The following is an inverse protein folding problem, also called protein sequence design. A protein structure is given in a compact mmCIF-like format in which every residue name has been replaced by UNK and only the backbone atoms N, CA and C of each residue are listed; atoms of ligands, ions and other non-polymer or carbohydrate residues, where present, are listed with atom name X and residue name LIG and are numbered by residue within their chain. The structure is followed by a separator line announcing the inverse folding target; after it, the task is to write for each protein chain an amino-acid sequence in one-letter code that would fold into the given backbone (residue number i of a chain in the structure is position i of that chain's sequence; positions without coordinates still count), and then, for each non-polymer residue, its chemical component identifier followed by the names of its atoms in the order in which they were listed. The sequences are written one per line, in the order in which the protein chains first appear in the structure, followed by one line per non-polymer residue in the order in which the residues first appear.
data_IF_572954309150
#
_entry.id   IF_572954309150
#
_cell.length_a   1.000
_cell.length_b   1.000
_cell.length_c   1.000
_cell.angle_alpha   90.00
_cell.angle_beta   90.00
_cell.angle_gamma   90.00
#
_symmetry.space_group_name_H-M   'P 1'
#
loop_
_entity.id
_entity.type
_entity.pdbx_description
1 polymer ?
#
# COMPACT_ATOMS: atom_id res chain seq x y z
N UNK A 1 -15.00 -11.38 7.99
CA UNK A 1 -13.92 -12.25 8.99
C UNK A 1 -13.75 -13.55 8.21
N UNK A 2 -12.70 -13.65 7.26
CA UNK A 2 -11.98 -15.30 6.55
C UNK A 2 -11.04 -14.95 7.60
N UNK A 3 -10.70 -16.42 7.76
CA UNK A 3 -9.89 -17.19 8.78
C UNK A 3 -8.98 -17.85 7.20
N UNK A 4 -7.67 -17.19 7.61
CA UNK A 4 -6.22 -17.81 6.86
C UNK A 4 -5.44 -18.51 7.30
N UNK A 5 -5.07 -19.40 7.25
CA UNK A 5 -4.01 -20.24 7.96
C UNK A 5 -2.97 -20.22 6.96
N UNK A 6 -2.06 -19.07 8.33
CA UNK A 6 -0.33 -18.90 8.25
C UNK A 6 0.38 -19.31 8.65
N UNK A 7 1.49 -20.14 7.34
CA UNK A 7 2.74 -20.78 7.97
C UNK A 7 3.69 -20.01 8.73
N UNK A 8 4.01 -20.65 9.92
CA UNK A 8 4.79 -20.03 11.12
C UNK A 8 6.03 -20.17 10.30
N UNK A 9 6.86 -18.41 9.95
CA UNK A 9 8.36 -18.66 9.85
C UNK A 9 9.15 -18.26 10.37
N UNK A 10 10.38 -19.35 10.55
CA UNK A 10 11.06 -19.40 11.16
C UNK A 10 12.15 -18.21 10.70
N UNK A 11 13.80 -17.74 11.19
CA UNK A 11 14.55 -17.52 10.72
C UNK A 11 15.77 -18.27 9.85
N UNK A 12 15.59 -20.20 10.36
CA UNK A 12 16.23 -20.86 9.14
C UNK A 12 15.23 -21.16 8.20
N UNK A 13 13.96 -20.48 7.84
CA UNK A 13 13.65 -20.43 6.41
C UNK A 13 13.43 -19.59 6.10
N UNK A 14 14.03 -18.27 6.45
CA UNK A 14 13.95 -16.94 5.61
C UNK A 14 15.93 -17.36 5.08
N UNK A 15 16.33 -17.78 5.74
CA UNK A 15 17.76 -18.22 5.46
C UNK A 15 17.92 -18.72 4.34
N UNK A 16 17.01 -20.01 4.31
CA UNK A 16 16.37 -20.82 3.08
C UNK A 16 16.28 -20.40 1.77
N UNK A 17 15.47 -19.15 2.56
CA UNK A 17 14.69 -18.39 1.36
C UNK A 17 15.92 -17.25 0.34
N UNK A 18 16.70 -17.01 1.68
CA UNK A 18 17.74 -16.60 0.63
C UNK A 18 18.69 -16.99 -0.13
N UNK A 19 18.86 -18.63 0.07
CA UNK A 19 19.96 -19.34 -0.97
C UNK A 19 19.01 -19.52 -2.23
N UNK A 20 17.73 -20.02 -2.23
CA UNK A 20 16.88 -19.79 -3.45
C UNK A 20 16.66 -18.62 -3.85
N UNK A 21 17.22 -17.51 -3.87
CA UNK A 21 16.81 -16.47 -4.33
C UNK A 21 15.65 -15.90 -4.50
N UNK A 22 15.07 -16.43 -3.60
CA UNK A 22 13.15 -15.74 -3.36
C UNK A 22 13.48 -14.28 -2.07
N UNK A 23 12.88 -13.15 -2.65
CA UNK A 23 12.49 -12.06 -1.69
C UNK A 23 11.57 -12.20 -1.27
N UNK A 24 11.69 -12.44 0.26
CA UNK A 24 10.62 -12.09 0.72
C UNK A 24 10.63 -10.80 2.10
N UNK A 25 9.90 -10.17 2.44
CA UNK A 25 9.67 -9.24 3.39
C UNK A 25 9.17 -9.37 4.63
N UNK A 26 9.50 -8.66 5.56
CA UNK A 26 8.08 -8.74 6.81
C UNK A 26 7.95 -7.31 6.73
N UNK A 27 6.48 -7.26 7.15
CA UNK A 27 5.54 -5.89 7.38
C UNK A 27 4.33 -6.29 8.63
N UNK A 28 4.25 -5.93 9.58
CA UNK A 28 3.76 -5.92 10.61
C UNK A 28 3.57 -7.26 11.26
N UNK A 29 5.18 -7.92 11.37
CA UNK A 29 4.99 -9.27 11.71
C UNK A 29 4.91 -10.64 10.63
N UNK A 30 3.81 -9.94 9.81
CA UNK A 30 3.17 -10.62 8.70
C UNK A 30 5.04 -11.32 7.55
N UNK A 31 5.03 -12.08 6.74
CA UNK A 31 6.07 -12.55 5.82
C UNK A 31 5.58 -12.30 4.73
N UNK A 32 5.77 -11.79 3.30
CA UNK A 32 5.33 -11.93 2.29
C UNK A 32 6.33 -12.20 1.56
N UNK A 33 5.98 -12.50 0.30
CA UNK A 33 6.57 -13.15 -0.45
C UNK A 33 6.22 -12.63 -2.25
N UNK A 34 7.24 -11.72 -2.24
CA UNK A 34 7.42 -10.45 -3.70
C UNK A 34 8.30 -11.06 -4.22
N UNK A 35 8.75 -12.18 -4.83
CA UNK A 35 9.93 -12.71 -5.20
C UNK A 35 9.46 -12.11 -7.35
N UNK A 36 7.82 -12.50 -7.46
CA UNK A 36 7.53 -12.10 -8.90
C UNK A 36 7.09 -10.72 -8.43
N UNK A 37 6.80 -9.78 -7.61
CA UNK A 37 6.03 -8.47 -8.12
C UNK A 37 7.14 -8.00 -8.51
N UNK A 38 6.99 -7.47 -9.93
CA UNK A 38 8.12 -6.64 -10.95
C UNK A 38 7.73 -5.51 -10.84
N UNK A 39 5.80 -5.77 -10.63
CA UNK A 39 5.34 -3.83 -11.02
C UNK A 39 4.94 -3.23 -10.05
N UNK A 40 6.23 -2.70 -9.44
CA UNK A 40 5.95 -2.40 -8.00
C UNK A 40 6.56 -0.45 -8.57
N UNK A 41 5.68 0.69 -8.19
CA UNK A 41 6.26 1.73 -8.56
C UNK A 41 7.62 2.07 -8.81
N UNK A 42 7.95 2.11 -6.83
CA UNK A 42 9.61 2.00 -6.39
C UNK A 42 10.68 1.42 -7.36
N UNK A 43 10.33 0.55 -8.33
CA UNK A 43 11.07 -0.54 -8.53
C UNK A 43 11.25 -1.75 -7.85
N UNK A 44 12.11 -2.71 -8.37
CA UNK A 44 12.30 -3.95 -7.59
C UNK A 44 13.34 -3.78 -6.56
N UNK A 45 14.29 -3.24 -7.10
CA UNK A 45 15.68 -3.03 -6.20
C UNK A 45 15.62 -2.01 -4.77
N UNK A 46 14.10 -2.13 -4.37
CA UNK A 46 14.18 -1.87 -2.94
C UNK A 46 13.94 -2.97 -2.22
N UNK A 47 12.76 -3.96 -2.70
CA UNK A 47 13.00 -5.01 -2.19
C UNK A 47 14.13 -6.19 -1.40
N UNK A 48 15.24 -5.77 -2.82
CA UNK A 48 16.78 -6.17 -2.57
C UNK A 48 17.28 -5.61 -0.60
N UNK A 49 16.80 -4.60 -0.68
CA UNK A 49 17.36 -3.93 0.86
C UNK A 49 16.74 -4.42 1.40
N UNK A 50 15.60 -4.98 1.89
CA UNK A 50 14.60 -5.23 2.62
C UNK A 50 14.41 -7.11 2.95
N UNK A 51 14.87 -7.64 1.81
CA UNK A 51 15.24 -9.40 1.36
C UNK A 51 15.63 -10.12 3.06
N UNK A 52 14.39 -10.65 3.37
CA UNK A 52 14.76 -11.36 4.57
C UNK A 52 15.16 -10.52 6.01
N UNK A 53 14.57 -9.13 5.60
CA UNK A 53 14.12 -7.80 6.86
C UNK A 53 12.88 -7.40 7.04
N UNK A 54 12.57 -6.69 7.94
CA UNK A 54 11.63 -5.84 8.47
C UNK A 54 11.52 -4.50 7.50
N UNK A 55 10.52 -4.32 6.79
CA UNK A 55 10.40 -3.04 5.72
C UNK A 55 9.10 -2.66 6.70
N UNK A 56 8.52 -2.68 8.09
CA UNK A 56 7.57 -1.90 8.52
C UNK A 56 7.65 -0.46 8.06
N UNK A 57 8.77 0.07 8.87
CA UNK A 57 8.64 1.18 8.86
C UNK A 57 8.69 1.86 7.41
N UNK A 58 9.52 1.66 6.41
CA UNK A 58 9.21 2.23 5.29
C UNK A 58 8.31 1.93 4.58
N UNK A 59 7.22 0.96 4.71
CA UNK A 59 6.38 0.79 3.99
C UNK A 59 5.18 1.34 4.43
N UNK A 60 5.44 2.24 5.81
CA UNK A 60 4.53 3.05 6.53
C UNK A 60 4.76 4.48 6.08
N UNK A 61 5.71 4.92 6.17
CA UNK A 61 6.54 6.03 5.75
C UNK A 61 5.96 6.67 4.19
N UNK A 62 6.07 5.59 3.40
CA UNK A 62 5.53 5.90 1.81
C UNK A 62 4.01 6.11 1.77
N UNK A 63 2.99 5.29 2.89
CA UNK A 63 1.79 5.69 2.95
C UNK A 63 1.29 4.92 1.78
N UNK A 64 1.29 3.69 1.69
CA UNK A 64 1.00 3.17 0.40
C UNK A 64 -1.17 3.06 0.59
N UNK A 65 -1.04 3.55 -0.71
CA UNK A 65 -2.68 3.19 -1.30
C UNK A 65 -3.71 2.01 -0.20
N UNK A 66 -5.10 2.31 0.14
CA UNK A 66 -5.65 1.10 0.45
C UNK A 66 -5.49 -0.10 -0.79
N UNK A 67 -5.53 0.31 -2.19
CA UNK A 67 -5.58 -0.49 -2.86
C UNK A 67 -4.23 -1.59 -3.12
N UNK A 68 -2.75 -0.95 -2.75
CA UNK A 68 -1.76 -1.57 -2.83
C UNK A 68 -1.42 -2.08 -1.10
N UNK A 69 -2.59 -1.91 0.01
CA UNK A 69 -2.45 -2.83 0.53
C UNK A 69 -3.33 -4.30 0.89
N UNK A 70 -4.32 -3.84 -0.40
CA UNK A 70 -5.29 -4.79 -0.42
C UNK A 70 -4.34 -5.73 -1.61
N UNK A 71 -3.36 -5.48 -2.77
CA UNK A 71 -2.94 -6.14 -3.48
C UNK A 71 -1.35 -6.82 -2.73
N UNK A 72 -0.92 -5.99 -1.41
CA UNK A 72 0.07 -6.84 -0.51
C UNK A 72 -0.43 -7.87 -0.04
N UNK A 73 -1.68 -8.26 0.35
CA UNK A 73 -2.46 -9.15 0.90
C UNK A 73 -2.19 -10.62 0.51
N UNK A 74 -2.20 -10.38 -1.38
CA UNK A 74 -2.09 -11.28 -2.34
C UNK A 74 -0.81 -12.26 -1.91
N UNK A 75 0.51 -11.90 -1.46
CA UNK A 75 1.46 -12.32 -1.21
C UNK A 75 2.06 -12.48 -0.07
N UNK A 76 1.10 -12.77 0.97
CA UNK A 76 0.94 -12.84 1.85
C UNK A 76 1.49 -14.68 2.42
N UNK A 77 2.60 -15.27 3.23
CA UNK A 77 3.08 -16.45 3.02
C UNK A 77 2.44 -17.09 4.16
N UNK A 78 3.16 -16.21 5.38
CA UNK A 78 2.87 -16.45 6.96
C UNK A 78 3.31 -15.50 7.41
N UNK A 79 3.43 -15.80 8.82
CA UNK A 79 3.51 -14.99 10.14
C UNK A 79 5.42 -15.87 10.74
N UNK A 80 6.15 -14.37 11.17
CA UNK A 80 7.64 -14.49 12.12
C UNK A 80 7.05 -15.15 13.30
N UNK A 81 7.99 -16.04 13.60
CA UNK A 81 8.17 -16.69 14.33
C UNK A 81 8.41 -16.15 15.99
N UNK A 82 7.52 -15.96 16.53
CA UNK A 82 8.11 -15.66 18.24
C UNK A 82 8.24 -13.92 18.00
N UNK A 83 7.42 -13.61 17.25
CA UNK A 83 6.85 -11.94 16.83
C UNK A 83 5.57 -11.64 18.17
N UNK A 84 5.49 -10.66 18.25
CA UNK A 84 4.44 -10.37 19.25
C UNK A 84 3.35 -10.77 18.60
N UNK A 85 2.72 -10.39 17.37
CA UNK A 85 1.79 -11.21 16.86
C UNK A 85 1.32 -12.91 16.62
N UNK A 86 2.46 -13.45 16.75
CA UNK A 86 2.32 -14.37 16.68
C UNK A 86 2.57 -15.26 17.92
N UNK A 87 2.42 -14.45 19.43
CA UNK A 87 2.28 -14.87 20.40
C UNK A 87 0.67 -14.85 20.85
N UNK A 88 0.24 -13.56 20.36
CA UNK A 88 -1.22 -13.14 20.03
C UNK A 88 -2.24 -14.74 20.00
N UNK A 89 -1.42 -15.24 18.85
CA UNK A 89 -2.39 -16.25 18.32
C UNK A 89 -2.16 -17.80 18.40
N UNK A 90 -0.88 -17.94 19.42
CA UNK A 90 -0.02 -19.11 19.51
C UNK A 90 -1.41 -19.88 19.96
N UNK A 91 -2.16 -19.89 20.44
CA UNK A 91 -3.30 -20.43 21.15
C UNK A 91 -4.29 -21.20 19.94
N UNK A 92 -3.94 -20.57 18.41
CA UNK A 92 -4.63 -21.07 17.53
C UNK A 92 -3.33 -22.29 16.69
N UNK A 93 -2.20 -22.28 17.18
CA UNK A 93 -1.45 -22.90 16.54
C UNK A 93 -2.02 -24.89 16.35
N UNK A 94 -1.87 -24.84 14.93
CA UNK A 94 -1.91 -26.13 14.63
C UNK A 94 -0.36 -27.27 13.72
N UNK A 95 -0.11 -28.33 13.99
CA UNK A 95 0.97 -28.75 13.06
C UNK A 95 0.75 -29.74 11.61
N UNK A 96 0.99 -29.80 10.44
CA UNK A 96 0.67 -30.55 10.14
C UNK A 96 2.41 -30.96 9.51
N UNK A 97 2.91 -32.46 9.77
CA UNK A 97 4.23 -32.67 9.55
C UNK A 97 5.39 -32.10 10.80
N UNK A 98 5.79 -31.76 9.83
CA UNK A 98 7.45 -30.75 10.83
C UNK A 98 6.96 -29.20 10.54
N UNK A 99 5.55 -28.55 9.83
CA UNK A 99 5.60 -27.17 9.85
C UNK A 99 4.08 -26.65 10.34
N UNK A 100 4.28 -25.71 11.64
CA UNK A 100 3.39 -25.08 12.13
C UNK A 100 2.30 -24.15 11.86
N UNK A 101 1.36 -24.24 12.40
CA UNK A 101 0.45 -23.30 11.25
C UNK A 101 -0.53 -22.05 12.49
N UNK A 102 -0.32 -21.63 12.28
CA UNK A 102 -2.00 -20.09 13.42
C UNK A 102 -2.89 -19.57 12.56
N UNK A 103 -4.00 -19.76 12.69
CA UNK A 103 -5.19 -19.20 12.23
C UNK A 103 -4.94 -17.96 12.57
N UNK A 104 -5.15 -17.35 11.20
CA UNK A 104 -5.18 -15.85 11.46
C UNK A 104 -6.31 -14.92 10.76
N UNK A 105 -7.31 -14.23 11.59
CA UNK A 105 -8.37 -13.49 10.85
C UNK A 105 -8.04 -12.51 10.75
N UNK A 106 -7.86 -11.87 9.39
CA UNK A 106 -7.96 -11.02 8.15
C UNK A 106 -9.10 -10.38 8.59
N UNK A 107 -8.96 -8.79 9.85
CA UNK A 107 -9.52 -8.17 9.61
C UNK A 107 -9.88 -7.45 7.71
N UNK A 108 -11.22 -7.25 7.84
CA UNK A 108 -11.64 -7.14 6.32
C UNK A 108 -11.21 -5.74 6.11
N UNK A 109 -10.43 -5.11 5.67
CA UNK A 109 -10.34 -3.14 5.90
C UNK A 109 -11.25 -3.13 5.65
N UNK A 110 -12.41 -2.46 6.43
CA UNK A 110 -14.01 -2.12 6.33
C UNK A 110 -13.61 -0.58 5.77
N UNK A 111 -14.01 -0.11 4.01
CA UNK A 111 -13.71 0.96 3.17
C UNK A 111 -14.48 1.91 4.78
N UNK A 112 -14.20 2.38 5.79
CA UNK A 112 -14.24 3.67 6.26
C UNK A 112 -13.52 4.37 5.58
N UNK A 113 -14.24 5.34 4.59
CA UNK A 113 -13.72 6.24 4.09
C UNK A 113 -12.21 6.73 4.08
N UNK A 114 -11.43 6.83 3.28
CA UNK A 114 -9.96 7.12 3.77
C UNK A 114 -10.11 8.33 4.60
N UNK A 115 -9.37 8.05 5.98
CA UNK A 115 -9.03 9.17 6.89
C UNK A 115 -8.88 10.52 6.09
N UNK A 116 -9.62 11.22 6.21
CA UNK A 116 -9.26 12.78 5.68
C UNK A 116 -7.69 12.94 6.43
N UNK A 117 -7.00 12.39 5.97
CA UNK A 117 -5.66 13.02 5.81
C UNK A 117 -5.43 14.36 5.11
N UNK A 118 -4.70 15.39 6.00
CA UNK A 118 -4.69 16.65 5.37
C UNK A 118 -3.16 16.36 4.43
N UNK A 119 -3.58 15.36 3.59
CA UNK A 119 -2.77 15.59 2.34
C UNK A 119 -2.75 17.26 2.12
N UNK A 120 -2.09 18.03 2.17
CA UNK A 120 -2.43 19.44 1.43
C UNK A 120 -3.26 19.42 0.10
N UNK A 121 -4.27 19.58 0.30
CA UNK A 121 -5.09 19.31 -0.97
C UNK A 121 -4.31 20.79 -1.67
N UNK A 122 -3.37 19.94 -2.85
CA UNK A 122 -3.25 20.34 -3.92
C UNK A 122 -4.05 21.54 -4.64
N UNK A 123 -4.80 23.63 -3.92
CA UNK A 123 -5.41 24.05 -4.22
C UNK A 123 -5.55 23.88 -5.79
N UNK A 124 -7.12 23.21 -6.01
CA UNK A 124 -7.72 23.71 -6.89
C UNK A 124 -8.24 24.51 -6.41
N UNK A 125 -8.18 26.03 -6.23
CA UNK A 125 -8.50 26.77 -5.90
C UNK A 125 -10.06 27.20 -6.67
N UNK A 126 -11.17 26.76 -6.31
CA UNK A 126 -12.47 26.32 -7.12
C UNK A 126 -12.16 28.10 -7.17
N UNK A 127 -11.97 28.31 -7.79
CA UNK A 127 -11.98 30.00 -8.33
C UNK A 127 -13.81 30.15 -8.65
N UNK A 128 -14.36 30.71 -7.73
CA UNK A 128 -15.85 31.13 -7.99
C UNK A 128 -16.12 32.30 -8.87
N UNK A 129 -15.19 32.09 -10.17
CA UNK A 129 -15.16 32.87 -11.17
C UNK A 129 -16.75 32.53 -12.20
N UNK A 130 -17.33 34.29 -11.84
CA UNK A 130 -18.65 33.81 -12.51
C UNK A 130 -18.84 33.76 -14.26
N UNK A 131 -18.22 32.88 -14.65
CA UNK A 131 -18.38 32.55 -15.89
C UNK A 131 -19.17 33.57 -16.88
N UNK A 132 -20.32 33.58 -16.39
CA UNK A 132 -21.22 34.53 -17.12
C UNK A 132 -21.10 35.68 -17.16
N UNK A 133 -19.99 36.30 -16.66
CA UNK A 133 -19.66 37.61 -15.69
C UNK A 133 -18.50 37.71 -17.23
N UNK A 134 -17.47 36.85 -16.46
CA UNK A 134 -16.51 36.68 -17.05
C UNK A 134 -16.61 36.63 -19.06
N UNK A 135 -17.61 35.76 -19.48
CA UNK A 135 -17.48 35.90 -20.86
C UNK A 135 -18.26 37.18 -21.54
N UNK A 136 -18.89 37.91 -20.51
CA UNK A 136 -19.79 39.06 -20.90
C UNK A 136 -18.30 40.15 -21.16
N UNK A 137 -17.28 40.23 -20.01
CA UNK A 137 -16.44 41.51 -20.19
C UNK A 137 -15.44 40.90 -21.37
N UNK A 138 -15.05 39.03 -21.91
CA UNK A 138 -14.52 39.16 -22.69
C UNK A 138 -14.97 39.64 -24.81
N UNK A 139 -16.53 39.62 -24.25
CA UNK A 139 -17.07 39.53 -25.77
C UNK A 139 -17.13 41.39 -25.58
N UNK A 140 -17.07 41.96 -25.05
CA UNK A 140 -17.29 43.47 -24.89
C UNK A 140 -15.75 43.65 -24.99
N UNK A 141 -14.64 43.41 -25.04
CA UNK A 141 -13.35 43.89 -25.36
C UNK A 141 -13.52 43.22 -26.68
N UNK A 142 -13.84 42.12 -27.13
CA UNK A 142 -13.20 42.15 -28.55
C UNK A 142 -14.49 42.20 -29.46
N UNK A 143 -15.76 43.03 -29.32
CA UNK A 143 -16.06 44.18 -30.07
C UNK A 143 -15.73 45.47 -29.95
N UNK A 144 -15.35 45.67 -29.04
CA UNK A 144 -14.84 47.34 -28.94
C UNK A 144 -13.25 47.24 -29.78
N UNK A 145 -12.71 45.94 -29.30
CA UNK A 145 -11.20 46.18 -30.15
C UNK A 145 -11.58 45.93 -31.80
N UNK A 146 -12.33 45.17 -31.83
CA UNK A 146 -13.06 45.25 -33.89
C UNK A 146 -13.06 46.84 -33.60
N UNK A 147 -13.82 47.62 -33.25
CA UNK A 147 -14.26 48.79 -33.99
C UNK A 147 -13.30 49.73 -33.89
N UNK A 148 -12.15 49.26 -33.06
CA UNK A 148 -10.70 50.19 -32.69
C UNK A 148 -9.37 50.37 -33.22
N UNK A 149 -9.30 48.59 -33.81
CA UNK A 149 -8.42 48.31 -34.52
C UNK A 149 -8.59 47.58 -35.79
N UNK A 150 -9.73 47.30 -36.11
CA UNK A 150 -9.94 46.32 -37.27
C UNK A 150 -10.67 46.95 -38.10
N UNK A 151 -10.75 48.42 -38.49
CA UNK A 151 -11.47 49.15 -39.51
C UNK A 151 -10.33 50.60 -40.32
#
# INVERSE_FOLDING_TARGET
MSCQKLRVIDDKFLEKFKKESKCCIIIKDLVYDVTSFFDHPGGYDIFKDYAGKDATDAFIQIGHSINAQKLMKTYLIGIKKNSPLYEKNINTKSVNGKIEYIDYFLEEIKEKEPPKTDVPEINKKEENTNYMLVAGIIAGFGIAYYFMFLK
#
